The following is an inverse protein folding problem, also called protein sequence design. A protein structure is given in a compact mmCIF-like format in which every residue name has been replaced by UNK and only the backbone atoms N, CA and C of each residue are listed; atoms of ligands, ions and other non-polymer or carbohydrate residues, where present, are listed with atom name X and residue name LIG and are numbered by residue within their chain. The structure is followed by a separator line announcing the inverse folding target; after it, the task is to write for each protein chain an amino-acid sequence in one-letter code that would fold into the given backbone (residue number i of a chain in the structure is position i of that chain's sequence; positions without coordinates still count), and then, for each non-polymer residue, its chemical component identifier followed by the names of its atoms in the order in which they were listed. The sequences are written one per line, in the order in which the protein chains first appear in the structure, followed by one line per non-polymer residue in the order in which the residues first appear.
data_IF_457930005000
#
_entry.id   IF_457930005000
#
_cell.length_a   1.000
_cell.length_b   1.000
_cell.length_c   1.000
_cell.angle_alpha   90.00
_cell.angle_beta   90.00
_cell.angle_gamma   90.00
#
_symmetry.space_group_name_H-M   'P 1'
#
loop_
_entity.id
_entity.type
_entity.pdbx_description
1 polymer ?
#
# COMPACT_ATOMS: atom_id res chain seq x y z
N UNK A 1 20.08 22.78 -2.59
CA UNK A 1 20.85 21.98 -3.04
C UNK A 1 19.63 21.00 -4.30
N UNK A 2 20.15 21.17 -5.36
CA UNK A 2 19.38 20.75 -6.30
C UNK A 2 19.96 19.40 -6.94
N UNK A 3 19.23 18.34 -6.58
CA UNK A 3 19.14 16.66 -6.24
C UNK A 3 19.68 16.74 -8.10
N UNK A 4 20.49 15.55 -8.43
CA UNK A 4 20.57 15.14 -9.90
C UNK A 4 19.73 14.32 -10.03
N UNK A 5 18.72 14.04 -10.11
CA UNK A 5 17.49 12.71 -10.47
C UNK A 5 18.17 11.83 -11.48
N UNK A 6 18.15 10.83 -11.15
CA UNK A 6 18.72 9.55 -12.29
C UNK A 6 17.05 9.76 -13.07
N UNK A 7 17.72 9.44 -14.14
CA UNK A 7 16.54 9.35 -15.45
C UNK A 7 15.22 7.80 -15.46
N UNK A 8 13.68 8.58 -15.25
CA UNK A 8 13.11 7.39 -14.67
C UNK A 8 13.29 6.00 -16.37
N UNK A 9 13.18 4.77 -15.84
CA UNK A 9 13.40 3.73 -16.74
C UNK A 9 11.87 3.66 -17.18
N UNK A 10 11.81 3.35 -18.68
CA UNK A 10 10.85 3.00 -18.83
C UNK A 10 10.45 1.61 -19.15
N UNK A 11 9.61 1.52 -18.48
CA UNK A 11 8.69 0.07 -17.92
C UNK A 11 7.51 -0.72 -19.24
N UNK A 12 7.64 -1.32 -19.78
CA UNK A 12 6.96 -2.45 -20.65
C UNK A 12 5.83 -2.93 -19.92
N UNK A 13 5.52 -2.84 -18.52
CA UNK A 13 4.23 -3.30 -17.27
C UNK A 13 4.58 -3.02 -16.62
N UNK A 14 3.14 -2.89 -15.59
CA UNK A 14 2.77 -2.50 -14.17
C UNK A 14 3.49 -3.79 -13.61
N UNK A 15 3.75 -4.86 -13.97
CA UNK A 15 4.77 -5.82 -13.37
C UNK A 15 6.19 -5.59 -12.71
N UNK A 16 6.62 -5.20 -14.23
CA UNK A 16 8.81 -4.79 -14.08
C UNK A 16 8.14 -3.15 -13.17
N UNK A 17 7.45 -2.81 -13.49
CA UNK A 17 7.94 -1.33 -12.25
C UNK A 17 7.50 -1.47 -11.07
N UNK A 18 6.73 -2.62 -10.63
CA UNK A 18 6.93 -2.62 -9.34
C UNK A 18 7.94 -3.64 -8.88
N UNK A 19 8.62 -4.45 -9.52
CA UNK A 19 9.63 -5.39 -8.98
C UNK A 19 10.51 -4.38 -9.08
N UNK A 20 11.12 -3.33 -9.92
CA UNK A 20 12.10 -2.53 -10.03
C UNK A 20 11.90 -1.37 -8.60
N UNK A 21 10.26 -1.28 -8.25
CA UNK A 21 10.19 -0.09 -7.15
C UNK A 21 10.61 -0.28 -5.67
N UNK A 22 10.08 -1.96 -5.90
CA UNK A 22 10.49 -3.03 -4.68
C UNK A 22 12.04 -3.07 -4.06
N UNK A 23 12.76 -2.67 -4.69
CA UNK A 23 13.85 -3.05 -4.76
C UNK A 23 15.02 -1.42 -5.21
N UNK A 24 14.67 -0.78 -5.60
CA UNK A 24 14.72 0.35 -6.00
C UNK A 24 14.44 2.01 -4.98
N UNK A 25 15.15 2.84 -4.03
CA UNK A 25 15.16 3.80 -3.16
C UNK A 25 14.86 4.67 -4.28
N UNK A 26 13.09 5.22 -4.28
CA UNK A 26 12.75 6.98 -4.83
C UNK A 26 13.10 7.85 -5.02
N UNK A 27 13.75 8.13 -4.14
CA UNK A 27 14.22 9.10 -3.63
C UNK A 27 15.31 9.60 -4.40
N UNK A 28 16.25 8.38 -5.50
CA UNK A 28 17.11 9.07 -6.08
C UNK A 28 16.39 9.60 -7.91
N UNK A 29 15.07 9.21 -7.99
CA UNK A 29 14.41 9.46 -8.76
C UNK A 29 13.37 10.57 -9.40
N UNK A 30 12.67 10.68 -7.97
CA UNK A 30 11.94 11.67 -7.93
C UNK A 30 11.91 12.77 -6.99
N UNK A 31 11.45 14.07 -7.45
CA UNK A 31 12.09 15.50 -7.09
C UNK A 31 10.93 15.64 -5.81
N UNK A 32 11.87 15.19 -4.68
CA UNK A 32 10.86 15.37 -3.29
C UNK A 32 11.03 16.92 -2.44
N UNK A 33 11.80 17.45 -3.51
CA UNK A 33 11.74 19.49 -2.88
C UNK A 33 11.09 20.31 -3.95
N UNK A 34 9.59 19.30 -4.83
CA UNK A 34 8.52 20.44 -5.04
C UNK A 34 7.53 19.45 -4.18
N UNK A 35 7.79 18.51 -3.70
CA UNK A 35 6.46 17.46 -3.02
C UNK A 35 6.01 18.48 -2.18
N UNK A 36 4.72 18.70 -2.10
CA UNK A 36 3.68 19.99 -1.14
C UNK A 36 3.00 18.96 -0.03
N UNK A 37 3.44 19.58 0.93
CA UNK A 37 2.31 18.85 1.90
C UNK A 37 1.25 19.36 1.83
N UNK A 38 -0.11 18.22 1.58
CA UNK A 38 -0.95 18.50 1.31
C UNK A 38 -1.83 17.99 2.45
N UNK A 39 -2.88 18.56 2.74
CA UNK A 39 -3.73 18.05 4.78
C UNK A 39 -4.94 17.23 3.11
N UNK A 40 -5.11 15.96 3.79
CA UNK A 40 -5.94 15.57 3.28
C UNK A 40 -7.53 15.10 4.12
N UNK A 41 -8.16 16.23 4.27
CA UNK A 41 -9.26 16.78 5.05
C UNK A 41 -10.12 15.55 5.23
N UNK A 42 -10.46 15.32 4.15
CA UNK A 42 -11.56 14.29 3.73
C UNK A 42 -11.32 12.40 3.36
N UNK A 43 -9.71 12.29 4.60
CA UNK A 43 -9.21 10.93 4.04
C UNK A 43 -10.12 10.30 5.60
N UNK A 44 -11.11 9.46 5.21
CA UNK A 44 -11.90 8.64 6.27
C UNK A 44 -10.18 7.65 6.77
N UNK A 45 -9.54 7.77 7.52
CA UNK A 45 -8.96 6.83 8.18
C UNK A 45 -9.92 6.14 8.61
N UNK A 46 -9.75 4.52 7.81
CA UNK A 46 -10.46 3.19 8.29
C UNK A 46 -9.66 3.01 9.23
N UNK A 47 -10.18 3.29 10.36
CA UNK A 47 -9.74 2.64 11.69
C UNK A 47 -11.00 1.55 11.95
N UNK A 48 -10.75 0.52 11.76
CA UNK A 48 -11.85 -0.46 12.10
C UNK A 48 -11.68 -0.21 13.68
N UNK A 49 -12.97 -0.44 14.63
CA UNK A 49 -12.55 -0.57 15.89
C UNK A 49 -11.90 -1.75 16.41
N UNK A 50 -10.41 -1.63 17.01
CA UNK A 50 -9.92 -2.46 17.67
C UNK A 50 -11.26 -3.10 18.60
N UNK A 51 -11.99 -3.78 18.50
CA UNK A 51 -13.11 -4.24 19.71
C UNK A 51 -13.89 -5.04 18.49
N UNK A 52 -14.30 -5.38 17.89
CA UNK A 52 -15.22 -6.76 16.78
C UNK A 52 -14.73 -7.56 17.51
N UNK A 53 -14.03 -8.09 18.76
CA UNK A 53 -14.39 -9.44 19.00
C UNK A 53 -15.61 -9.92 19.01
N UNK A 54 -16.27 -10.68 18.39
CA UNK A 54 -17.43 -11.58 18.53
C UNK A 54 -18.15 -11.78 17.52
N UNK A 55 -17.88 -12.65 16.42
CA UNK A 55 -18.25 -13.84 16.01
C UNK A 55 -18.54 -15.29 16.38
N UNK A 56 -19.32 -15.66 17.45
CA UNK A 56 -19.38 -16.72 17.47
C UNK A 56 -19.91 -17.40 16.10
N UNK A 57 -18.93 -18.06 16.02
CA UNK A 57 -18.68 -19.47 15.42
C UNK A 57 -19.82 -20.49 15.31
N UNK A 58 -21.08 -19.79 14.83
CA UNK A 58 -22.53 -20.44 14.41
C UNK A 58 -21.89 -21.94 13.57
N UNK A 59 -21.79 -22.91 14.38
CA UNK A 59 -22.35 -24.25 14.18
C UNK A 59 -22.23 -24.57 12.84
N UNK A 60 -21.28 -25.19 12.23
CA UNK A 60 -21.42 -26.15 10.86
C UNK A 60 -21.73 -27.21 11.35
N UNK A 61 -22.92 -27.91 12.11
CA UNK A 61 -23.61 -28.83 12.06
C UNK A 61 -23.21 -30.06 11.19
N UNK A 62 -21.95 -30.76 11.19
CA UNK A 62 -21.92 -31.77 10.12
C UNK A 62 -22.36 -33.40 10.94
N UNK A 63 -23.11 -33.53 11.06
CA UNK A 63 -22.95 -34.97 11.75
C UNK A 63 -22.62 -36.22 10.66
N UNK A 64 -21.17 -36.85 10.95
CA UNK A 64 -20.84 -37.81 10.42
C UNK A 64 -21.29 -38.99 11.52
N UNK A 65 -21.94 -39.77 11.25
CA UNK A 65 -21.89 -41.00 11.70
C UNK A 65 -23.44 -41.69 10.89
N UNK A 66 -23.07 -42.71 10.30
CA UNK A 66 -24.25 -44.20 10.33
C UNK A 66 -23.65 -45.13 8.93
#
# INVERSE_FOLDING_TARGET
MARKLKPIPVFASEAEERRFWETHDSTDYVDWSRAQRVRLPNLHAGRSPRGAVSAPEAAQDRPKTR
#
